data_IF_128682407837
#
_entry.id   IF_128682407837
#
_cell.length_a   1.000
_cell.length_b   1.000
_cell.length_c   1.000
_cell.angle_alpha   90.00
_cell.angle_beta   90.00
_cell.angle_gamma   90.00
#
_symmetry.space_group_name_H-M   'P 1'
#
loop_
_entity.id
_entity.type
_entity.pdbx_description
1 polymer ?
#
# COMPACT_ATOMS: atom_id res chain seq x y z
N UNK A 1 -0.40 15.25 -9.26
CA UNK A 1 -0.84 14.51 -8.65
C UNK A 1 0.33 13.33 -8.80
N UNK A 2 -0.16 12.34 -7.62
CA UNK A 2 1.01 11.32 -8.42
C UNK A 2 0.39 9.66 -8.05
N UNK A 3 0.35 8.88 -9.12
CA UNK A 3 0.16 8.12 -9.50
C UNK A 3 1.47 6.68 -9.34
N UNK A 4 0.75 5.65 -8.28
CA UNK A 4 1.63 4.34 -8.04
C UNK A 4 0.72 3.42 -8.24
N UNK A 5 1.93 2.03 -8.74
CA UNK A 5 0.97 0.88 -9.63
C UNK A 5 0.99 0.03 -8.16
N UNK A 6 -0.12 -0.58 -7.86
CA UNK A 6 -0.66 -1.40 -6.76
C UNK A 6 0.63 -2.52 -6.86
N UNK A 7 1.28 -3.35 -7.94
CA UNK A 7 2.80 -3.83 -8.26
C UNK A 7 3.72 -3.76 -6.89
N UNK A 8 3.70 -2.09 -7.82
CA UNK A 8 4.82 -1.30 -6.62
C UNK A 8 5.05 -1.11 -5.39
N UNK A 9 3.78 -0.81 -4.97
CA UNK A 9 3.25 -0.88 -3.30
C UNK A 9 3.68 -2.46 -2.76
N UNK A 10 3.25 -3.48 -2.93
CA UNK A 10 2.99 -4.65 -2.89
C UNK A 10 4.79 -5.36 -2.50
N UNK A 11 5.44 -4.29 -3.98
CA UNK A 11 7.05 -5.09 -4.04
C UNK A 11 7.62 -4.40 -3.03
N UNK A 12 7.60 -2.58 -2.55
CA UNK A 12 7.87 -1.47 -1.64
C UNK A 12 7.70 -1.89 -0.17
N UNK A 13 6.57 -2.77 0.12
CA UNK A 13 6.48 -3.76 1.28
C UNK A 13 7.30 -5.12 0.93
N UNK A 14 7.10 -5.50 0.80
CA UNK A 14 8.17 -7.10 0.52
C UNK A 14 9.69 -6.62 0.77
N UNK A 15 10.16 -5.24 0.28
CA UNK A 15 11.52 -4.88 0.55
C UNK A 15 11.44 -4.51 1.81
N UNK A 16 10.86 -3.68 2.29
CA UNK A 16 10.72 -3.17 3.89
C UNK A 16 10.43 -4.63 4.77
N UNK A 17 9.56 -5.67 4.28
CA UNK A 17 9.63 -6.79 5.48
C UNK A 17 10.79 -7.41 5.36
N UNK A 18 11.41 -7.11 3.91
CA UNK A 18 12.86 -8.37 3.78
C UNK A 18 13.94 -7.89 5.07
N UNK A 19 13.29 -6.52 5.30
CA UNK A 19 14.75 -6.04 5.93
C UNK A 19 14.40 -6.02 7.44
N UNK A 20 12.98 -6.10 8.00
CA UNK A 20 12.67 -6.63 9.31
C UNK A 20 12.49 -7.77 9.58
N UNK A 21 12.26 -8.78 8.89
CA UNK A 21 12.50 -10.23 8.79
C UNK A 21 13.46 -10.53 9.73
N UNK A 22 14.42 -10.02 10.06
CA UNK A 22 16.19 -9.93 10.58
C UNK A 22 15.54 -10.06 11.88
N UNK A 23 15.03 -8.90 11.94
CA UNK A 23 13.96 -8.92 13.97
C UNK A 23 13.36 -9.51 14.36
N UNK A 24 12.54 -10.29 13.48
CA UNK A 24 10.91 -11.07 14.18
C UNK A 24 11.83 -12.42 14.76
N UNK A 25 11.07 -12.78 15.43
CA UNK A 25 11.14 -14.36 15.76
C UNK A 25 10.53 -15.37 15.10
N UNK A 26 11.76 -16.57 14.55
CA UNK A 26 11.92 -17.61 13.82
C UNK A 26 9.98 -17.89 13.08
N UNK A 27 9.30 -18.04 13.93
CA UNK A 27 8.39 -18.75 13.95
C UNK A 27 7.30 -17.88 13.04
N UNK A 28 7.58 -15.84 13.54
CA UNK A 28 6.89 -15.12 12.79
C UNK A 28 7.38 -14.97 11.52
N UNK A 29 8.73 -15.47 11.30
CA UNK A 29 8.78 -15.15 9.63
C UNK A 29 8.64 -16.36 8.42
N UNK A 30 8.63 -17.35 9.16
CA UNK A 30 8.03 -18.73 9.03
C UNK A 30 6.31 -18.59 8.82
N UNK A 31 5.37 -18.38 9.73
CA UNK A 31 4.14 -18.28 9.05
C UNK A 31 4.10 -17.06 7.96
N UNK A 32 4.99 -15.54 8.24
CA UNK A 32 4.50 -15.24 7.06
C UNK A 32 4.93 -15.29 5.87
N UNK A 33 6.33 -16.18 5.31
CA UNK A 33 6.40 -16.50 4.35
C UNK A 33 5.36 -17.60 3.88
N UNK A 34 4.64 -18.22 4.88
CA UNK A 34 3.34 -19.38 4.23
C UNK A 34 2.44 -18.95 3.79
N UNK A 35 2.50 -17.64 3.86
CA UNK A 35 0.96 -16.65 3.86
C UNK A 35 1.13 -16.16 2.65
N UNK A 36 2.15 -15.76 1.86
CA UNK A 36 2.37 -15.39 0.82
C UNK A 36 3.04 -13.84 1.12
N UNK A 37 4.01 -14.15 2.24
CA UNK A 37 4.79 -13.12 2.51
C UNK A 37 4.23 -12.04 3.48
N UNK A 38 5.11 -11.01 4.24
CA UNK A 38 4.52 -10.22 5.44
C UNK A 38 3.34 -9.36 5.37
N UNK A 39 3.54 -8.58 4.39
CA UNK A 39 2.85 -7.62 3.28
C UNK A 39 1.20 -8.31 3.25
N UNK A 40 1.24 -9.84 2.67
CA UNK A 40 -0.34 -10.44 2.98
C UNK A 40 -0.61 -10.35 4.56
N UNK A 41 0.30 -10.57 5.12
CA UNK A 41 -0.04 -10.76 6.62
C UNK A 41 -0.97 -9.50 7.56
N UNK A 42 0.35 -8.12 7.52
CA UNK A 42 0.13 -7.01 8.06
C UNK A 42 -1.12 -6.16 7.11
N UNK A 43 -1.60 -6.50 5.79
CA UNK A 43 -2.72 -6.06 5.35
C UNK A 43 -3.99 -6.75 5.69
N UNK A 44 -3.78 -7.85 6.29
CA UNK A 44 -4.67 -8.91 6.74
C UNK A 44 -5.07 -8.38 7.80
N UNK A 45 -4.59 -7.50 9.17
CA UNK A 45 -4.32 -6.99 9.79
C UNK A 45 -5.19 -5.32 10.23
N UNK A 46 -5.14 -5.05 8.21
CA UNK A 46 -5.51 -3.43 8.33
C UNK A 46 -4.33 -2.50 9.04
N UNK A 47 -3.09 -2.88 8.88
CA UNK A 47 -2.73 -1.76 9.84
C UNK A 47 -1.26 -1.65 8.94
N UNK A 48 -0.80 -2.31 7.34
CA UNK A 48 0.21 -1.60 6.40
C UNK A 48 -0.48 -0.36 5.20
N UNK A 49 -0.14 0.91 6.62
CA UNK A 49 -0.05 2.20 5.60
C UNK A 49 0.91 2.55 5.41
N UNK A 50 1.51 3.05 3.89
CA UNK A 50 2.20 3.89 3.14
C UNK A 50 2.29 5.09 3.87
N UNK A 51 3.24 5.73 4.50
CA UNK A 51 3.81 7.28 4.93
C UNK A 51 3.85 7.98 3.78
N UNK A 52 3.80 8.38 3.46
CA UNK A 52 3.91 9.62 2.47
C UNK A 52 4.46 11.28 2.89
N UNK A 53 5.47 11.87 2.41
CA UNK A 53 5.91 12.82 3.01
C UNK A 53 5.05 14.17 3.09
N UNK A 54 4.24 14.09 2.09
CA UNK A 54 2.91 15.15 1.59
C UNK A 54 1.71 14.57 2.21
N UNK A 55 1.31 15.83 2.71
CA UNK A 55 -0.29 15.19 2.99
C UNK A 55 -0.67 15.05 1.85
N UNK A 56 -2.19 14.25 1.71
CA UNK A 56 -2.89 13.12 1.25
C UNK A 56 -4.11 14.02 1.04
N UNK A 57 -5.12 14.81 0.23
CA UNK A 57 -5.90 14.90 0.57
C UNK A 57 -7.41 14.08 -0.46
N UNK A 58 -6.39 13.20 -0.90
CA UNK A 58 -7.30 12.24 -1.37
C UNK A 58 -6.71 10.80 -2.10
N UNK A 59 -7.22 10.10 -2.24
CA UNK A 59 -6.75 8.66 -2.65
C UNK A 59 -7.45 7.50 -3.12
N UNK A 60 -7.68 7.43 -4.16
CA UNK A 60 -8.62 6.93 -5.22
C UNK A 60 -8.09 5.63 -6.01
N UNK A 61 -8.52 4.24 -6.48
CA UNK A 61 -7.67 3.38 -6.77
C UNK A 61 -8.71 2.99 -8.13
N UNK A 62 -7.58 3.09 -9.54
CA UNK A 62 -8.46 2.80 -10.81
C UNK A 62 -7.73 1.82 -11.15
N UNK A 63 -8.41 0.71 -11.32
CA UNK A 63 -8.34 -0.52 -12.79
C UNK A 63 -9.05 -0.92 -13.34
N UNK A 64 -8.78 -0.74 -14.82
CA UNK A 64 -10.06 -1.50 -15.85
C UNK A 64 -10.99 -0.51 -16.15
N UNK A 65 -10.94 0.04 -15.65
CA UNK A 65 -12.33 1.60 -15.63
C UNK A 65 -12.79 0.91 -14.24
N UNK A 66 -13.04 0.26 -13.26
CA UNK A 66 -13.41 0.29 -11.61
C UNK A 66 -12.35 1.44 -11.22
N UNK A 67 -12.85 2.01 -10.56
CA UNK A 67 -12.47 3.08 -9.62
C UNK A 67 -12.94 2.80 -8.00
N UNK A 68 -12.49 2.51 -6.66
CA UNK A 68 -12.88 2.58 -5.26
C UNK A 68 -11.91 3.93 -4.66
N UNK A 69 -12.60 4.20 -3.63
CA UNK A 69 -11.83 5.46 -2.61
C UNK A 69 -10.92 4.24 -1.59
N UNK A 70 -9.37 4.90 -1.68
CA UNK A 70 -8.79 4.25 -0.82
C UNK A 70 -8.68 4.85 0.73
N UNK A 71 -8.51 4.22 1.74
CA UNK A 71 -8.87 4.80 3.15
C UNK A 71 -7.36 5.63 3.36
N UNK A 72 -7.09 6.52 4.02
CA UNK A 72 -6.14 7.51 4.19
C UNK A 72 -6.19 8.32 5.05
N UNK A 73 -5.07 8.69 5.95
CA UNK A 73 -5.06 9.43 7.53
C UNK A 73 -4.00 10.28 6.89
N UNK A 74 -4.88 11.53 6.89
CA UNK A 74 -3.27 13.18 6.73
C UNK A 74 -2.43 12.29 5.59
N UNK A 75 -1.51 11.75 6.42
CA UNK A 75 -0.14 11.35 5.64
C UNK A 75 0.05 10.18 5.32
N UNK A 76 -0.50 9.55 5.47
CA UNK A 76 -0.42 7.64 5.70
C UNK A 76 -1.69 7.47 4.47
N UNK A 77 -1.81 6.68 3.77
CA UNK A 77 -3.05 5.76 3.34
C UNK A 77 -2.40 4.25 3.25
N UNK A 78 -3.94 3.57 3.46
CA UNK A 78 -3.65 1.78 3.58
C UNK A 78 -4.47 1.58 2.64
N UNK A 79 -3.59 1.01 1.61
CA UNK A 79 -4.09 0.32 0.14
C UNK A 79 -4.72 -0.90 0.26
N UNK A 80 -5.79 -1.37 -0.36
CA UNK A 80 -6.15 -3.16 -0.51
C UNK A 80 -4.99 -3.88 -0.88
N UNK A 81 -4.24 -4.01 -0.93
CA UNK A 81 -2.84 -5.05 -0.98
C UNK A 81 -3.20 -6.66 -1.23
N UNK A 82 -4.58 -6.68 -0.08
CA UNK A 82 -5.16 -8.18 -0.78
C UNK A 82 -6.29 -8.53 -1.55
N UNK A 83 -7.04 -7.63 -1.43
CA UNK A 83 -8.22 -7.41 -2.58
C UNK A 83 -8.05 -8.35 -3.69
N UNK A 84 -7.99 -9.30 -3.83
CA UNK A 84 -8.03 -9.89 -5.02
C UNK A 84 -8.62 -9.98 -6.47
N UNK A 85 -9.88 -9.07 -6.14
CA UNK A 85 -10.28 -7.73 -7.11
C UNK A 85 -9.54 -6.72 -7.89
N UNK A 86 -8.66 -6.26 -7.17
CA UNK A 86 -7.74 -5.46 -7.43
C UNK A 86 -6.32 -6.00 -7.94
N UNK A 87 -5.77 -5.68 -9.58
CA UNK A 87 -4.42 -6.16 -9.95
C UNK A 87 -3.41 -5.51 -9.88
N UNK A 88 -2.41 -6.22 -9.71
CA UNK A 88 -0.88 -5.67 -9.54
C UNK A 88 -0.81 -4.26 -10.65
N UNK A 89 -1.56 -4.14 -11.96
CA UNK A 89 -1.46 -2.99 -12.55
C UNK A 89 -2.49 -2.13 -12.26
N UNK A 90 -3.41 -2.03 -10.95
CA UNK A 90 -3.98 -1.35 -10.57
C UNK A 90 -3.10 0.15 -10.20
N UNK A 91 -3.53 1.38 -10.40
CA UNK A 91 -3.00 1.99 -10.31
C UNK A 91 -3.80 3.28 -9.07
N UNK A 92 -3.16 3.69 -8.10
CA UNK A 92 -3.21 4.46 -6.85
C UNK A 92 -2.75 6.03 -7.30
N UNK A 93 -3.92 6.64 -7.54
CA UNK A 93 -4.16 7.91 -7.34
C UNK A 93 -4.19 8.71 -6.08
N UNK A 94 -3.04 9.49 -5.92
CA UNK A 94 -2.49 9.87 -4.69
C UNK A 94 -2.69 11.99 -5.16
N UNK A 95 -3.67 12.32 -4.34
CA UNK A 95 -3.96 13.87 -4.72
C UNK A 95 -3.14 14.39 -3.21
N UNK A 96 -2.29 14.97 -3.52
CA UNK A 96 -1.87 15.83 -1.91
C UNK A 96 -2.41 17.31 -1.81
N UNK A 97 -2.06 17.95 -0.93
CA UNK A 97 -2.22 19.42 -0.49
C UNK A 97 -1.46 20.53 -1.36
N UNK A 98 -0.57 19.83 -1.75
CA UNK A 98 0.75 20.90 -2.42
C UNK A 98 -0.19 20.42 -4.57
N UNK A 99 -0.50 20.12 -4.49
CA UNK A 99 -0.97 19.31 -6.25
C UNK A 99 -2.02 20.57 -6.06
N UNK A 100 -2.83 21.76 -5.50
CA UNK A 100 -3.99 22.51 -5.41
C UNK A 100 -3.16 23.67 -5.84
N UNK A 101 -1.52 23.99 -5.76
CA UNK A 101 -1.01 25.05 -5.79
C UNK A 101 -0.45 25.31 -7.17
N UNK A 102 -0.63 24.57 -7.85
CA UNK A 102 -0.08 24.08 -9.22
C UNK A 102 -1.21 24.21 -10.34
N UNK A 103 -1.68 25.00 -10.50
CA UNK A 103 -2.52 25.56 -11.56
C UNK A 103 -2.43 27.28 -12.19
#
# INVERSE_FOLDING_TARGET
MQMRRLGDLRLACEVHWAIDKETLPFAMRTMMSAMGGPCNFVSKKGTYSFAEMRRITAATISFNGKSAPVPFNGHAFTPPLREQDWSDDSMIELAFDNDQAAQ
#
